data_IF_141728980600
#
_entry.id   IF_141728980600
#
_cell.length_a   1.000
_cell.length_b   1.000
_cell.length_c   1.000
_cell.angle_alpha   90.00
_cell.angle_beta   90.00
_cell.angle_gamma   90.00
#
_symmetry.space_group_name_H-M   'P 1'
#
loop_
_entity.id
_entity.type
_entity.pdbx_description
1 polymer ?
#
# COMPACT_ATOMS: atom_id res chain seq x y z
N UNK A 1 -7.63 -34.78 -65.34
CA UNK A 1 -6.83 -34.11 -64.68
C UNK A 1 -6.92 -32.75 -64.29
N UNK A 2 -6.60 -32.77 -62.69
CA UNK A 2 -6.73 -32.27 -61.56
C UNK A 2 -7.81 -31.65 -60.92
N UNK A 3 -8.23 -32.07 -59.77
CA UNK A 3 -9.38 -31.71 -59.04
C UNK A 3 -8.17 -30.52 -58.37
N UNK A 4 -9.22 -28.77 -58.31
CA UNK A 4 -8.46 -28.08 -57.97
C UNK A 4 -9.90 -26.83 -57.60
N UNK A 5 -10.39 -27.26 -56.38
CA UNK A 5 -11.47 -26.57 -55.98
C UNK A 5 -11.29 -26.58 -54.39
N UNK A 6 -10.11 -27.02 -53.91
CA UNK A 6 -10.30 -27.13 -52.33
C UNK A 6 -9.36 -25.76 -51.89
N UNK A 7 -10.10 -24.19 -52.06
CA UNK A 7 -9.84 -23.57 -51.41
C UNK A 7 -9.92 -23.53 -50.12
N UNK A 8 -9.02 -24.11 -49.17
CA UNK A 8 -9.21 -24.54 -47.54
C UNK A 8 -9.43 -23.19 -46.90
N UNK A 9 -10.81 -22.98 -46.60
CA UNK A 9 -11.31 -21.63 -45.79
C UNK A 9 -10.32 -21.43 -44.52
N UNK A 10 -9.66 -19.88 -44.77
CA UNK A 10 -8.89 -20.47 -43.68
C UNK A 10 -9.71 -20.59 -41.68
N UNK A 11 -9.57 -21.23 -41.11
CA UNK A 11 -9.83 -21.84 -40.12
C UNK A 11 -9.77 -20.74 -39.02
N UNK A 12 -11.05 -20.32 -38.69
CA UNK A 12 -10.81 -18.73 -38.43
C UNK A 12 -11.30 -19.58 -36.71
N UNK A 13 -10.68 -19.90 -35.82
CA UNK A 13 -10.60 -19.98 -34.39
C UNK A 13 -12.25 -19.46 -33.75
N UNK A 14 -12.93 -20.15 -33.35
CA UNK A 14 -14.66 -19.68 -33.17
C UNK A 14 -13.80 -19.17 -31.81
N UNK A 15 -12.85 -17.84 -31.42
CA UNK A 15 -12.22 -17.67 -30.15
C UNK A 15 -14.07 -16.91 -29.44
N UNK A 16 -14.33 -17.58 -28.65
CA UNK A 16 -15.28 -17.44 -27.58
C UNK A 16 -14.39 -16.89 -26.52
N UNK A 17 -13.79 -16.52 -26.49
CA UNK A 17 -13.37 -15.07 -25.31
C UNK A 17 -14.38 -13.91 -25.63
N UNK A 18 -15.29 -13.99 -24.78
CA UNK A 18 -16.11 -12.82 -24.49
C UNK A 18 -14.71 -11.73 -23.76
N UNK A 19 -14.62 -10.57 -24.50
CA UNK A 19 -13.27 -9.74 -24.13
C UNK A 19 -13.95 -8.88 -23.29
N UNK A 20 -13.63 -8.79 -21.99
CA UNK A 20 -14.50 -7.84 -20.47
C UNK A 20 -13.90 -6.72 -21.11
N UNK A 21 -13.16 -5.88 -22.01
CA UNK A 21 -13.03 -4.82 -22.65
C UNK A 21 -14.03 -4.11 -23.32
N UNK A 22 -14.78 -5.24 -24.15
CA UNK A 22 -16.50 -4.76 -24.16
C UNK A 22 -17.33 -3.93 -23.44
N UNK A 23 -17.20 -4.51 -21.81
CA UNK A 23 -17.92 -3.79 -20.97
C UNK A 23 -17.67 -2.43 -20.61
N UNK A 24 -16.94 -1.59 -21.71
CA UNK A 24 -16.56 0.08 -21.00
C UNK A 24 -14.85 0.44 -21.34
N UNK A 25 -14.66 0.82 -22.06
CA UNK A 25 -13.13 1.32 -21.81
C UNK A 25 -13.09 2.60 -20.86
N UNK A 26 -11.82 2.31 -20.15
CA UNK A 26 -11.36 3.56 -19.32
C UNK A 26 -9.96 3.97 -20.15
N UNK A 27 -9.84 4.99 -20.89
CA UNK A 27 -8.70 5.87 -21.94
C UNK A 27 -8.41 4.38 -22.81
N UNK A 28 -9.20 3.74 -23.49
CA UNK A 28 -9.22 3.04 -24.01
C UNK A 28 -8.77 1.39 -23.75
N UNK A 29 -8.50 1.47 -22.24
CA UNK A 29 -8.08 0.23 -21.21
C UNK A 29 -9.11 -0.44 -20.59
N UNK A 30 -9.37 -1.90 -20.42
CA UNK A 30 -9.89 -2.70 -19.36
C UNK A 30 -10.17 -1.58 -18.00
N UNK A 31 -11.59 -1.74 -17.77
CA UNK A 31 -12.01 -1.00 -16.48
C UNK A 31 -11.88 -1.77 -15.13
N UNK A 32 -10.57 -2.95 -14.87
CA UNK A 32 -10.65 -3.10 -14.07
C UNK A 32 -8.94 -2.63 -13.81
N UNK A 33 -8.45 -2.04 -14.76
CA UNK A 33 -7.00 -1.00 -15.09
C UNK A 33 -7.58 0.19 -14.26
N UNK A 34 -8.74 0.92 -14.37
CA UNK A 34 -9.00 2.20 -13.06
C UNK A 34 -9.34 1.90 -11.58
N UNK A 35 -9.48 0.77 -11.96
CA UNK A 35 -9.82 0.47 -10.37
C UNK A 35 -8.58 -0.06 -9.40
N UNK A 36 -7.62 -0.72 -10.27
CA UNK A 36 -5.95 -0.95 -10.33
C UNK A 36 -5.56 0.53 -9.73
N UNK A 37 -5.76 1.35 -10.38
CA UNK A 37 -4.85 2.82 -10.57
C UNK A 37 -5.54 3.18 -9.37
N UNK A 38 -6.47 3.30 -9.48
CA UNK A 38 -7.21 4.45 -7.90
C UNK A 38 -6.82 3.63 -6.77
N UNK A 39 -7.12 2.35 -6.47
CA UNK A 39 -6.78 2.07 -5.30
C UNK A 39 -4.90 2.02 -4.88
N UNK A 40 -3.98 1.86 -5.91
CA UNK A 40 -2.52 1.95 -6.00
C UNK A 40 -2.00 3.45 -5.56
N UNK A 41 -2.97 4.26 -6.08
CA UNK A 41 -2.68 6.05 -5.80
C UNK A 41 -3.12 6.11 -4.62
N UNK A 42 -3.89 5.62 -4.27
CA UNK A 42 -4.44 6.21 -2.59
C UNK A 42 -3.95 5.74 -1.66
N UNK A 43 -3.00 4.19 -1.79
CA UNK A 43 -2.28 3.79 -1.29
C UNK A 43 -0.63 4.52 -1.41
N UNK A 44 -0.38 4.41 -2.11
CA UNK A 44 0.79 5.72 -2.56
C UNK A 44 0.51 6.56 -1.30
N UNK A 45 -0.40 7.33 -1.74
CA UNK A 45 -0.58 8.87 -1.29
C UNK A 45 -0.72 8.85 0.57
N UNK A 46 -1.29 7.39 1.09
CA UNK A 46 -1.56 7.37 2.55
C UNK A 46 0.10 7.13 2.61
N UNK A 47 1.02 6.06 2.41
CA UNK A 47 1.90 5.46 2.62
C UNK A 47 3.09 6.90 2.75
N UNK A 48 3.36 7.33 1.51
CA UNK A 48 4.24 8.86 1.33
C UNK A 48 3.93 10.05 2.31
N UNK A 49 2.55 10.30 2.56
CA UNK A 49 2.10 11.07 3.18
C UNK A 49 2.24 10.91 4.89
N UNK A 50 1.68 9.57 5.34
CA UNK A 50 2.42 8.76 6.88
C UNK A 50 3.77 9.06 6.83
N UNK A 51 5.15 8.86 5.54
CA UNK A 51 6.48 8.83 5.62
C UNK A 51 6.92 10.50 5.78
N UNK A 52 6.28 11.29 5.49
CA UNK A 52 6.69 12.60 5.40
C UNK A 52 6.17 13.28 6.99
N UNK A 53 4.94 13.13 7.43
CA UNK A 53 4.86 13.53 9.21
C UNK A 53 5.40 12.80 9.62
N UNK A 54 5.71 11.47 9.77
CA UNK A 54 6.14 10.52 11.17
C UNK A 54 7.39 11.25 11.77
N UNK A 55 8.92 11.37 10.67
CA UNK A 55 9.65 11.52 11.76
C UNK A 55 9.21 13.15 12.57
N UNK A 56 8.31 14.36 11.73
CA UNK A 56 8.05 15.63 12.31
C UNK A 56 7.17 14.97 13.68
N UNK A 57 6.10 14.23 13.90
CA UNK A 57 5.40 13.52 14.95
C UNK A 57 6.09 12.98 16.07
N UNK A 58 7.09 12.11 15.36
CA UNK A 58 7.76 11.70 16.98
C UNK A 58 8.90 12.77 17.37
N UNK A 59 9.04 13.82 16.80
CA UNK A 59 10.13 14.61 17.02
C UNK A 59 9.37 15.63 18.13
N UNK A 60 8.23 16.27 17.37
CA UNK A 60 7.13 16.99 18.09
C UNK A 60 6.14 17.00 18.99
N UNK A 61 5.40 15.86 18.69
CA UNK A 61 4.54 15.09 19.79
C UNK A 61 5.30 14.09 20.60
N UNK A 62 6.11 13.28 20.52
CA UNK A 62 7.20 12.42 21.79
C UNK A 62 8.31 12.85 22.30
N UNK A 63 8.51 14.35 21.97
CA UNK A 63 9.89 15.03 22.44
C UNK A 63 11.13 13.96 22.21
N UNK A 64 11.08 12.95 21.02
CA UNK A 64 12.60 12.09 20.51
C UNK A 64 13.41 12.97 20.15
N UNK A 65 14.72 12.43 20.46
CA UNK A 65 15.59 13.06 19.96
C UNK A 65 16.00 12.43 18.21
N UNK A 66 16.59 13.22 17.35
CA UNK A 66 16.98 12.71 16.06
C UNK A 66 17.03 11.53 15.54
N UNK A 67 18.07 11.36 17.00
CA UNK A 67 18.80 9.64 16.51
C UNK A 67 17.99 8.76 16.81
N UNK A 68 16.73 8.68 17.70
CA UNK A 68 15.62 8.18 17.98
C UNK A 68 15.14 7.81 17.08
N UNK A 69 14.31 9.03 16.57
CA UNK A 69 13.03 8.94 15.68
C UNK A 69 13.60 8.62 14.21
N UNK A 70 15.06 8.86 14.00
CA UNK A 70 15.79 8.59 12.42
C UNK A 70 15.94 6.55 12.73
N UNK A 71 16.29 6.60 13.78
CA UNK A 71 16.19 4.62 14.25
C UNK A 71 15.05 4.50 14.25
N UNK A 72 13.81 4.66 14.51
CA UNK A 72 12.23 4.25 14.39
C UNK A 72 11.71 4.14 12.79
N UNK A 73 12.07 5.12 12.03
CA UNK A 73 11.85 5.66 10.95
C UNK A 73 12.39 4.50 9.84
N UNK A 74 13.85 4.21 10.19
CA UNK A 74 14.28 3.16 9.45
C UNK A 74 13.78 1.99 9.81
N UNK A 75 13.87 1.55 10.99
CA UNK A 75 13.08 0.31 11.71
C UNK A 75 11.69 -0.06 10.83
N UNK A 76 10.56 0.94 10.74
CA UNK A 76 9.73 0.95 10.30
C UNK A 76 9.60 0.80 8.53
N UNK A 77 10.36 1.79 8.06
CA UNK A 77 11.03 1.54 6.47
C UNK A 77 11.51 0.20 6.23
N UNK A 78 12.29 -0.89 7.01
CA UNK A 78 12.66 -2.02 6.95
C UNK A 78 11.57 -3.16 6.82
N UNK A 79 10.62 -2.58 8.10
CA UNK A 79 9.76 -3.65 7.87
C UNK A 79 8.48 -3.42 6.52
N UNK A 80 8.55 -2.31 6.29
CA UNK A 80 7.66 -2.15 5.23
C UNK A 80 7.95 -2.81 4.03
N UNK A 81 9.56 -2.97 3.63
CA UNK A 81 10.45 -3.76 2.38
C UNK A 81 10.33 -5.08 3.03
N UNK A 82 10.21 -5.82 3.83
CA UNK A 82 10.11 -7.24 4.48
C UNK A 82 9.00 -7.45 4.08
N UNK A 83 7.66 -6.98 4.55
CA UNK A 83 6.26 -7.56 4.88
C UNK A 83 5.47 -7.94 3.34
N UNK A 84 6.29 -7.35 2.11
CA UNK A 84 5.62 -7.62 0.81
C UNK A 84 5.97 -9.12 0.53
N UNK A 85 7.27 -9.65 1.14
CA UNK A 85 7.76 -10.70 1.06
C UNK A 85 6.99 -11.75 1.49
N UNK A 86 6.83 -11.40 2.85
CA UNK A 86 5.52 -12.10 3.55
C UNK A 86 3.96 -12.53 3.42
N UNK A 87 3.83 -11.08 2.23
CA UNK A 87 2.29 -10.98 2.08
C UNK A 87 2.48 -11.59 0.67
N UNK A 88 3.48 -11.46 -0.26
CA UNK A 88 3.23 -12.05 -1.61
C UNK A 88 3.08 -14.20 -1.05
N UNK A 89 4.36 -14.54 -0.07
CA UNK A 89 3.80 -15.75 -0.07
C UNK A 89 2.51 -16.10 0.47
N UNK A 90 2.04 -15.34 1.26
CA UNK A 90 0.58 -16.02 1.96
C UNK A 90 -0.71 -15.57 0.62
N UNK A 91 -0.16 -15.01 -0.31
CA UNK A 91 -1.34 -14.64 -1.27
C UNK A 91 -0.99 -15.90 -2.71
N UNK A 92 0.07 -16.31 -2.78
CA UNK A 92 0.58 -17.36 -3.72
C UNK A 92 0.00 -18.68 -3.01
N UNK A 93 -0.07 -18.94 -1.54
CA UNK A 93 -0.02 -19.84 -1.23
C UNK A 93 -1.56 -20.87 -0.63
N UNK A 94 -2.19 -19.57 0.34
CA UNK A 94 -3.15 -19.71 1.46
C UNK A 94 -4.11 -19.01 0.73
N UNK A 95 -4.70 -17.97 0.69
CA UNK A 95 -5.52 -16.51 0.17
C UNK A 95 -5.83 -16.30 -1.18
N UNK A 96 -4.82 -16.31 -2.20
CA UNK A 96 -5.20 -16.15 -3.29
C UNK A 96 -5.02 -14.31 -3.80
N UNK A 97 -4.58 -13.86 -4.76
CA UNK A 97 -3.98 -12.19 -4.87
C UNK A 97 -5.58 -11.39 -4.34
N UNK A 98 -6.57 -11.60 -4.96
CA UNK A 98 -7.70 -10.72 -4.27
C UNK A 98 -8.18 -10.58 -3.08
N UNK A 99 -8.05 -11.66 -2.68
CA UNK A 99 -8.06 -11.68 -0.70
C UNK A 99 -7.03 -11.12 -0.04
N UNK A 100 -5.56 -11.33 -0.83
CA UNK A 100 -4.42 -10.72 0.57
C UNK A 100 -4.49 -9.24 -0.10
N UNK A 101 -5.25 -8.64 -1.27
CA UNK A 101 -5.00 -7.33 -1.25
C UNK A 101 -5.68 -6.74 -0.20
N UNK A 102 -7.34 -7.27 -0.06
CA UNK A 102 -8.23 -6.74 0.41
C UNK A 102 -7.99 -7.24 2.28
N UNK A 103 -7.24 -8.06 2.61
CA UNK A 103 -6.39 -8.27 3.92
C UNK A 103 -5.84 -6.96 3.90
N UNK A 104 -4.58 -7.10 3.67
CA UNK A 104 -3.67 -5.86 3.35
C UNK A 104 -4.36 -4.61 3.67
N UNK A 105 -5.67 -4.32 3.02
CA UNK A 105 -5.88 -2.94 3.16
C UNK A 105 -6.45 -2.47 4.19
N UNK A 106 -7.22 -3.43 4.50
CA UNK A 106 -8.26 -3.55 5.90
C UNK A 106 -7.19 -3.24 7.32
N UNK A 107 -5.73 -3.95 6.81
CA UNK A 107 -4.96 -4.22 8.12
C UNK A 107 -3.68 -2.48 7.97
N UNK A 108 -4.12 -1.54 6.99
CA UNK A 108 -3.33 -0.78 6.68
C UNK A 108 -4.71 0.23 7.24
N UNK A 109 -5.99 0.48 6.84
CA UNK A 109 -6.75 1.21 7.25
C UNK A 109 -6.93 1.15 8.74
N UNK A 110 -6.53 0.17 9.33
CA UNK A 110 -6.85 0.00 10.80
C UNK A 110 -5.51 0.42 11.54
N UNK A 111 -4.45 0.93 10.89
CA UNK A 111 -3.30 1.10 11.35
C UNK A 111 -3.31 2.92 10.99
N UNK A 112 -3.58 3.50 10.27
CA UNK A 112 -4.10 4.52 9.53
C UNK A 112 -5.19 5.33 10.74
N UNK A 113 -5.88 4.82 10.91
CA UNK A 113 -7.21 4.75 12.06
C UNK A 113 -6.26 4.94 13.26
N UNK A 114 -5.65 3.88 14.35
CA UNK A 114 -4.81 3.78 15.08
C UNK A 114 -4.03 5.44 15.18
N UNK A 115 -3.41 5.71 13.98
CA UNK A 115 -2.44 7.20 14.19
C UNK A 115 -3.54 8.54 14.51
N UNK A 116 -4.57 7.78 13.64
CA UNK A 116 -5.28 9.62 14.04
C UNK A 116 -5.84 9.74 15.15
N UNK A 117 -5.72 8.72 15.95
CA UNK A 117 -5.97 8.98 17.44
C UNK A 117 -4.98 8.72 18.39
N UNK A 118 -3.82 9.30 18.17
CA UNK A 118 -2.54 9.42 19.24
C UNK A 118 -3.08 10.52 19.94
N UNK A 119 -2.44 9.56 21.29
CA UNK A 119 -3.01 10.02 22.63
C UNK A 119 -2.21 11.48 22.69
N UNK A 120 -2.07 11.56 24.48
CA UNK A 120 -1.68 13.08 24.51
C UNK A 120 -0.40 13.25 24.12
N UNK A 121 -0.12 14.66 23.86
CA UNK A 121 1.34 14.93 23.45
C UNK A 121 2.12 14.80 24.93
N UNK A 122 3.68 14.48 24.93
CA UNK A 122 4.24 14.46 25.51
C UNK A 122 4.56 16.17 26.29
N UNK A 123 4.80 16.15 27.81
CA UNK A 123 5.10 17.30 28.15
C UNK A 123 6.66 17.84 28.23
N UNK A 124 7.13 18.48 28.07
CA UNK A 124 9.01 18.75 28.12
C UNK A 124 9.05 18.80 29.39
N UNK A 125 9.41 18.23 29.67
CA UNK A 125 10.84 17.96 31.25
C UNK A 125 12.13 18.24 30.73
N UNK A 126 12.53 19.01 31.96
CA UNK A 126 14.04 19.47 31.67
C UNK A 126 14.59 18.51 32.65
N UNK A 127 16.02 18.18 32.53
CA UNK A 127 16.80 17.48 33.07
C UNK A 127 17.42 18.21 34.19
N UNK A 128 17.18 19.08 35.47
CA UNK A 128 18.01 19.53 36.14
C UNK A 128 19.01 18.73 37.20
N UNK A 129 20.17 18.61 37.68
CA UNK A 129 20.42 18.13 38.63
C UNK A 129 20.05 16.67 38.77
N UNK A 130 19.66 15.70 37.69
CA UNK A 130 19.71 14.47 37.71
C UNK A 130 17.75 14.02 37.86
N UNK A 131 17.13 15.10 38.11
CA UNK A 131 15.88 15.41 38.52
C UNK A 131 15.02 15.61 37.23
N UNK A 132 13.76 15.28 36.99
CA UNK A 132 13.12 15.33 35.79
C UNK A 132 11.90 16.36 36.42
N UNK A 133 12.21 17.72 35.70
CA UNK A 133 11.33 18.67 36.39
C UNK A 133 10.52 19.11 34.71
N UNK A 134 9.12 18.51 34.94
CA UNK A 134 7.92 18.97 33.93
C UNK A 134 7.70 20.57 33.80
N UNK A 135 8.86 21.18 31.90
CA UNK A 135 8.07 22.66 31.58
C UNK A 135 6.62 22.50 31.48
N UNK A 136 5.46 23.40 32.27
CA UNK A 136 5.04 23.65 31.83
C UNK A 136 5.08 25.02 31.24
N UNK A 137 4.85 25.26 29.60
CA UNK A 137 5.02 26.46 28.73
C UNK A 137 4.15 27.01 28.60
#
# INVERSE_FOLDING_TARGET
MVDTSAVEEPFTPASGHVNPAEKGTWFGHPRQLARLFTTEMWERFGYYGMRALLTLYLTKHFIFSDQQATGLYGGYTALVYLTPLVGGLIADQILGSKRSVKFGAIMMAIGYFTLAFGGQPAKPYALLDGQRYDVQV
#
